data_IF_745676008988
#
_entry.id   IF_745676008988
#
_cell.length_a   1.000
_cell.length_b   1.000
_cell.length_c   1.000
_cell.angle_alpha   90.00
_cell.angle_beta   90.00
_cell.angle_gamma   90.00
#
_symmetry.space_group_name_H-M   'P 1'
#
loop_
_entity.id
_entity.type
_entity.pdbx_description
1 polymer ?
#
# COMPACT_ATOMS: atom_id res chain seq x y z
N UNK A 1 -7.35 19.45 -28.28
CA UNK A 1 -7.28 17.97 -28.24
C UNK A 1 -6.49 17.10 -26.81
N UNK A 2 -7.89 17.21 -26.11
CA UNK A 2 -6.85 16.84 -24.61
C UNK A 2 -6.36 14.97 -24.42
N UNK A 3 -5.40 14.63 -24.52
CA UNK A 3 -5.23 13.32 -24.10
C UNK A 3 -5.27 12.94 -22.98
N UNK A 4 -6.88 12.77 -23.14
CA UNK A 4 -7.15 11.99 -21.19
C UNK A 4 -6.35 10.54 -21.25
N UNK A 5 -4.76 10.63 -20.54
CA UNK A 5 -4.10 9.43 -20.39
C UNK A 5 -4.68 8.57 -19.29
N UNK A 6 -5.96 8.29 -19.26
CA UNK A 6 -5.87 6.98 -19.06
C UNK A 6 -4.94 6.16 -18.82
N UNK A 7 -3.81 6.16 -17.79
CA UNK A 7 -2.86 5.41 -17.10
C UNK A 7 -3.43 4.55 -16.79
N UNK A 8 -3.83 3.11 -17.17
CA UNK A 8 -5.28 2.52 -16.81
C UNK A 8 -4.32 1.09 -16.01
N UNK A 9 -2.98 1.33 -15.14
CA UNK A 9 -2.57 0.10 -14.63
C UNK A 9 -2.29 1.01 -13.01
N UNK A 10 -3.26 1.29 -12.54
CA UNK A 10 -3.24 1.36 -10.93
C UNK A 10 -2.14 0.55 -10.55
N UNK A 11 -1.74 1.17 -9.16
CA UNK A 11 -0.80 -0.03 -8.36
C UNK A 11 -1.69 -1.25 -7.38
N UNK A 12 -1.07 -1.89 -7.89
CA UNK A 12 -1.74 -3.58 -7.15
C UNK A 12 -0.96 -4.14 -6.60
N UNK A 13 -1.33 -4.82 -5.86
CA UNK A 13 -0.07 -6.13 -5.00
C UNK A 13 -1.00 -6.95 -4.73
N UNK A 14 -0.77 -8.42 -4.59
CA UNK A 14 -1.38 -9.49 -3.80
C UNK A 14 0.32 -9.80 -2.73
N UNK A 15 -0.39 -10.37 -1.93
CA UNK A 15 0.38 -10.23 -0.34
C UNK A 15 -0.02 -11.62 0.33
N UNK A 16 0.93 -12.56 0.53
CA UNK A 16 0.73 -13.49 1.36
C UNK A 16 1.67 -13.24 2.41
N UNK A 17 1.21 -13.59 4.15
CA UNK A 17 2.14 -12.97 5.32
C UNK A 17 1.67 -13.84 6.12
N UNK A 18 2.55 -13.74 6.98
CA UNK A 18 2.75 -14.54 8.62
C UNK A 18 3.11 -12.92 9.58
N UNK A 19 2.56 -12.89 10.59
CA UNK A 19 2.17 -11.75 11.90
C UNK A 19 2.99 -12.86 13.02
N UNK A 20 4.23 -12.68 13.42
CA UNK A 20 4.62 -13.14 14.67
C UNK A 20 4.61 -12.25 15.58
N UNK A 21 4.64 -12.59 17.08
CA UNK A 21 4.86 -12.30 18.13
C UNK A 21 6.45 -11.93 18.03
N UNK A 22 7.00 -11.42 19.34
CA UNK A 22 8.14 -10.99 19.96
C UNK A 22 8.88 -12.68 20.34
N UNK A 23 8.18 -13.79 20.37
CA UNK A 23 8.79 -15.17 20.91
C UNK A 23 8.23 -15.82 19.43
N UNK A 24 8.15 -15.33 18.44
CA UNK A 24 7.83 -16.03 17.42
C UNK A 24 6.34 -16.89 17.13
N UNK A 25 5.71 -16.64 18.06
CA UNK A 25 4.47 -17.58 17.84
C UNK A 25 3.57 -16.39 16.95
N UNK A 26 2.86 -17.29 15.61
CA UNK A 26 1.88 -16.97 15.24
C UNK A 26 0.39 -16.08 15.81
N UNK A 27 0.77 -15.13 15.56
CA UNK A 27 -0.25 -13.95 15.40
C UNK A 27 -1.65 -14.10 14.83
N UNK A 28 -0.64 -13.86 13.16
CA UNK A 28 -1.86 -14.13 12.33
C UNK A 28 -0.95 -15.20 10.86
N UNK A 29 -1.82 -15.27 9.89
CA UNK A 29 -1.25 -15.77 8.54
C UNK A 29 -2.69 -15.34 7.63
N UNK A 30 -2.41 -14.74 6.41
CA UNK A 30 -3.60 -14.34 5.76
C UNK A 30 -2.75 -13.81 4.57
N UNK A 31 -3.93 -13.63 3.09
CA UNK A 31 -3.90 -13.08 2.13
C UNK A 31 -4.55 -11.75 1.73
N UNK A 32 -3.91 -11.10 1.21
CA UNK A 32 -4.73 -9.88 0.89
C UNK A 32 -4.30 -9.35 -0.49
N UNK A 33 -5.23 -8.86 -1.16
CA UNK A 33 -5.32 -8.18 -2.85
C UNK A 33 -5.39 -6.82 -2.47
N UNK A 34 -4.29 -5.38 -2.78
CA UNK A 34 -4.80 -4.46 -2.92
C UNK A 34 -4.62 -3.32 -3.56
N UNK A 35 -5.26 -2.71 -4.15
CA UNK A 35 -5.52 -2.33 -5.41
C UNK A 35 -6.14 -0.54 -4.61
N UNK A 36 -5.20 0.62 -5.58
CA UNK A 36 -5.84 1.97 -5.24
C UNK A 36 -6.18 2.73 -6.37
N UNK A 37 -7.17 3.00 -6.46
CA UNK A 37 -8.26 3.81 -8.32
C UNK A 37 -7.30 5.41 -7.75
N UNK A 38 -7.57 5.44 -7.00
CA UNK A 38 -7.19 6.88 -6.18
C UNK A 38 -5.78 7.13 -5.45
N UNK A 39 -5.02 6.30 -6.62
CA UNK A 39 -3.33 6.47 -6.36
C UNK A 39 -2.76 7.60 -6.49
N UNK A 40 -3.29 8.27 -6.98
CA UNK A 40 -2.60 10.10 -7.39
C UNK A 40 -2.41 11.01 -6.10
N UNK A 41 -3.95 10.84 -5.66
CA UNK A 41 -4.14 11.29 -4.58
C UNK A 41 -3.57 11.09 -3.31
N UNK A 42 -2.83 9.31 -3.37
CA UNK A 42 -2.73 9.37 -2.40
C UNK A 42 -1.01 9.06 -2.28
N UNK A 43 -0.14 9.95 -3.23
CA UNK A 43 0.94 10.22 -3.39
C UNK A 43 1.52 10.59 -2.00
N UNK A 44 2.77 10.03 -1.43
CA UNK A 44 3.40 10.29 -0.39
C UNK A 44 4.87 11.30 -0.40
N UNK A 45 4.67 12.37 0.17
CA UNK A 45 5.42 13.16 0.14
C UNK A 45 7.25 12.66 0.42
N UNK A 46 7.11 11.78 1.25
CA UNK A 46 8.69 10.88 0.94
C UNK A 46 9.12 10.42 -0.03
N UNK A 47 8.33 9.93 -0.67
CA UNK A 47 8.75 9.40 -2.24
C UNK A 47 9.16 11.07 -3.21
N UNK A 48 11.03 10.61 -3.36
CA UNK A 48 10.93 11.27 -4.54
C UNK A 48 10.41 11.00 -5.84
N UNK A 49 10.27 11.63 -7.05
CA UNK A 49 9.35 12.06 -8.07
C UNK A 49 10.26 10.76 -8.99
N UNK A 50 10.83 10.33 -9.26
CA UNK A 50 11.98 9.34 -9.63
C UNK A 50 11.70 7.98 -9.37
N UNK A 51 11.02 7.72 -7.78
CA UNK A 51 11.61 6.70 -6.70
C UNK A 51 10.38 5.42 -7.95
N UNK A 52 10.98 4.34 -8.60
CA UNK A 52 10.43 2.81 -8.63
C UNK A 52 9.48 3.02 -8.23
N UNK A 53 8.19 2.77 -8.81
CA UNK A 53 6.74 1.57 -7.46
C UNK A 53 6.60 2.52 -6.47
N UNK A 54 6.84 4.33 -6.54
CA UNK A 54 6.74 4.89 -5.53
C UNK A 54 5.05 4.69 -4.80
N UNK A 55 3.97 4.58 -6.22
CA UNK A 55 2.79 4.23 -5.73
C UNK A 55 2.10 2.93 -5.62
N UNK A 56 2.88 1.93 -5.30
CA UNK A 56 2.70 0.57 -4.74
C UNK A 56 3.38 0.85 -2.87
N UNK A 57 4.18 1.55 -3.05
CA UNK A 57 5.22 1.77 -1.86
C UNK A 57 4.23 2.21 -0.94
N UNK A 58 3.24 3.06 -1.40
CA UNK A 58 2.06 4.26 -0.56
C UNK A 58 1.47 3.23 -0.12
N UNK A 59 1.00 2.60 -0.97
CA UNK A 59 -0.35 1.42 -1.23
C UNK A 59 0.20 0.24 -0.15
N UNK A 60 1.01 0.13 0.26
CA UNK A 60 1.68 -1.35 0.89
C UNK A 60 1.78 -0.28 2.53
N UNK A 61 2.62 0.94 2.59
CA UNK A 61 2.69 1.09 3.61
C UNK A 61 1.11 1.84 4.32
N UNK A 62 0.22 2.31 3.76
CA UNK A 62 -0.94 2.96 4.27
C UNK A 62 -2.10 1.72 4.67
N UNK A 63 -2.04 0.38 4.05
CA UNK A 63 -2.40 -1.11 4.06
C UNK A 63 -1.85 -1.78 5.64
N UNK A 64 -0.53 -1.80 5.85
CA UNK A 64 0.19 -1.71 7.06
C UNK A 64 -0.17 -1.09 8.29
N UNK A 65 -0.35 0.11 7.73
CA UNK A 65 -0.61 0.89 9.16
C UNK A 65 -1.80 0.75 9.76
N UNK A 66 -2.77 0.45 8.33
CA UNK A 66 -4.07 0.22 8.73
C UNK A 66 -4.66 -0.92 9.72
N UNK A 67 -4.01 -1.90 9.29
CA UNK A 67 -3.98 -3.18 9.13
C UNK A 67 -2.82 -3.52 11.12
N UNK A 68 -2.01 -2.71 11.15
CA UNK A 68 -0.91 -3.28 12.53
C UNK A 68 -1.00 -2.45 13.27
N UNK A 69 -1.23 -0.93 12.71
CA UNK A 69 -0.65 0.46 13.92
C UNK A 69 -2.35 0.79 14.23
N UNK A 70 -3.23 0.64 13.51
CA UNK A 70 -4.65 0.80 14.09
C UNK A 70 -4.84 2.23 13.58
N UNK A 71 -5.68 3.04 13.05
CA UNK A 71 -6.21 4.12 12.63
C UNK A 71 -5.57 4.99 13.68
N UNK A 72 -5.20 6.00 13.39
CA UNK A 72 -4.18 6.96 14.76
C UNK A 72 -5.86 7.81 14.42
N UNK A 73 -5.98 7.86 15.68
CA UNK A 73 -6.88 8.71 16.65
C UNK A 73 -6.17 9.89 16.50
N UNK A 74 -6.94 10.77 15.99
CA UNK A 74 -6.76 12.47 15.39
C UNK A 74 -5.75 13.07 14.01
#
# INVERSE_FOLDING_TARGET
MVRHKEVSNPPKIKLRYTWLDAQGKVRASAEDALIDLAYLQHADPGYVNNDPLRYEKTLLRRWFEQRFVGAKAN
#
